data_IF_227794723687
#
_entry.id   IF_227794723687
#
_cell.length_a   1.000
_cell.length_b   1.000
_cell.length_c   1.000
_cell.angle_alpha   90.00
_cell.angle_beta   90.00
_cell.angle_gamma   90.00
#
_symmetry.space_group_name_H-M   'P 1'
#
loop_
_entity.id
_entity.type
_entity.pdbx_description
1 polymer ?
#
# COMPACT_ATOMS: atom_id res chain seq x y z
N UNK A 1 -5.98 21.44 -1.03
CA UNK A 1 -6.19 20.18 -1.44
C UNK A 1 -6.53 19.07 -0.32
N UNK A 2 -7.30 18.38 -0.87
CA UNK A 2 -8.16 17.41 0.13
C UNK A 2 -7.51 16.32 0.52
N UNK A 3 -7.18 15.88 1.20
CA UNK A 3 -6.28 14.32 2.08
C UNK A 3 -7.00 13.32 3.04
N UNK A 4 -7.72 12.15 2.60
CA UNK A 4 -7.97 11.26 3.83
C UNK A 4 -7.00 10.45 4.10
N UNK A 5 -7.32 10.54 5.55
CA UNK A 5 -6.29 9.84 6.67
C UNK A 5 -7.01 8.31 7.50
N UNK A 6 -6.67 7.27 7.26
CA UNK A 6 -7.20 6.61 8.05
C UNK A 6 -6.06 6.20 9.56
N UNK A 7 -7.12 6.53 10.56
CA UNK A 7 -6.86 5.88 11.62
C UNK A 7 -7.14 4.16 12.09
N UNK A 8 -6.37 3.49 12.16
CA UNK A 8 -6.82 2.09 12.67
C UNK A 8 -6.79 1.40 14.01
N UNK A 9 -7.45 2.36 14.50
CA UNK A 9 -7.80 2.17 15.41
C UNK A 9 -9.45 1.46 15.97
N UNK A 10 -9.71 1.11 17.09
CA UNK A 10 -11.32 1.18 17.54
C UNK A 10 -11.52 2.36 17.33
N UNK A 11 -13.00 2.58 17.03
CA UNK A 11 -14.08 3.20 17.39
C UNK A 11 -13.36 4.51 18.67
N UNK A 12 -13.64 3.94 19.72
CA UNK A 12 -13.46 3.70 20.92
C UNK A 12 -12.29 5.23 21.29
N UNK A 13 -11.42 4.53 20.39
CA UNK A 13 -9.50 5.27 20.74
C UNK A 13 -9.27 6.07 19.30
N UNK A 14 -10.32 6.67 18.61
CA UNK A 14 -10.51 7.47 17.42
C UNK A 14 -10.02 6.86 16.02
N UNK A 15 -10.85 5.39 16.15
CA UNK A 15 -10.25 5.27 15.10
C UNK A 15 -11.38 5.47 14.09
N UNK A 16 -11.21 5.30 12.59
CA UNK A 16 -12.10 6.09 11.36
C UNK A 16 -11.86 6.87 10.35
N UNK A 17 -12.07 7.64 9.32
CA UNK A 17 -11.82 8.31 8.37
C UNK A 17 -11.63 9.83 8.58
N UNK A 18 -10.02 10.25 8.35
CA UNK A 18 -10.40 11.63 8.82
C UNK A 18 -9.94 12.24 7.67
N UNK A 19 -10.93 13.32 7.15
CA UNK A 19 -10.75 14.35 5.69
C UNK A 19 -10.44 15.66 6.61
N UNK A 20 -8.83 16.07 5.62
CA UNK A 20 -8.40 17.58 5.86
C UNK A 20 -8.30 18.19 4.56
N UNK A 21 -8.57 19.40 4.39
CA UNK A 21 -7.95 20.19 3.17
C UNK A 21 -6.36 20.63 3.80
N UNK A 22 -5.67 20.23 2.89
CA UNK A 22 -4.30 20.97 2.99
C UNK A 22 -4.15 22.36 1.97
N UNK A 23 -3.86 23.55 2.75
CA UNK A 23 -4.16 25.00 2.19
C UNK A 23 -2.88 24.81 1.45
N UNK A 24 -2.42 26.11 0.99
CA UNK A 24 -1.09 26.84 -0.06
C UNK A 24 -0.36 26.68 1.07
N UNK A 25 -0.39 27.46 2.73
CA UNK A 25 0.62 27.77 3.63
C UNK A 25 0.56 26.67 4.41
N UNK A 26 0.09 25.06 3.72
CA UNK A 26 0.61 23.78 4.40
C UNK A 26 0.35 23.77 6.12
N UNK A 27 -1.12 24.77 6.29
CA UNK A 27 -1.56 24.47 7.41
C UNK A 27 -2.75 23.22 6.87
N UNK A 28 -3.64 22.49 7.99
CA UNK A 28 -4.69 21.45 7.92
C UNK A 28 -5.58 22.08 8.16
N UNK A 29 -6.38 21.97 8.00
CA UNK A 29 -8.43 22.37 8.08
C UNK A 29 -9.06 21.02 7.99
N UNK A 30 -9.18 20.76 9.36
CA UNK A 30 -10.29 19.52 9.18
C UNK A 30 -11.58 19.43 8.58
N UNK A 31 -11.93 18.59 7.59
CA UNK A 31 -13.31 19.08 7.24
C UNK A 31 -14.58 18.12 7.17
N UNK A 32 -13.81 16.74 8.04
CA UNK A 32 -14.94 15.82 8.17
C UNK A 32 -13.89 14.61 9.21
N UNK A 33 -15.18 13.58 9.32
CA UNK A 33 -14.72 12.20 10.32
C UNK A 33 -15.66 11.38 9.95
N UNK A 34 -15.42 10.07 9.97
CA UNK A 34 -16.41 9.44 9.67
C UNK A 34 -16.12 7.97 11.17
N UNK A 35 -16.56 7.73 11.99
CA UNK A 35 -15.83 6.56 13.16
C UNK A 35 -16.24 5.54 12.75
N UNK A 36 -15.26 4.77 12.26
CA UNK A 36 -15.41 3.15 12.12
C UNK A 36 -13.96 2.49 12.39
N UNK A 37 -14.35 0.98 12.89
CA UNK A 37 -13.14 -0.06 13.30
C UNK A 37 -12.30 0.12 12.38
N UNK A 38 -11.00 -0.11 12.62
CA UNK A 38 -9.47 -0.29 12.19
C UNK A 38 -9.76 -0.46 10.92
N UNK A 39 -10.13 1.13 9.96
CA UNK A 39 -10.02 1.04 8.48
C UNK A 39 -8.12 0.92 8.35
N UNK A 40 -8.22 -0.14 7.21
CA UNK A 40 -6.59 -0.64 6.77
C UNK A 40 -6.37 0.19 5.47
N UNK A 41 -7.06 0.31 4.37
CA UNK A 41 -6.71 0.85 3.18
C UNK A 41 -8.00 1.23 2.17
N UNK A 42 -7.72 2.14 1.65
CA UNK A 42 -9.00 2.88 0.87
C UNK A 42 -8.34 3.56 -0.51
N UNK A 43 -9.42 3.46 -1.55
CA UNK A 43 -9.31 3.98 -3.02
C UNK A 43 -10.30 4.55 -3.18
N UNK A 44 -10.10 5.72 -4.18
CA UNK A 44 -11.10 6.48 -4.62
C UNK A 44 -11.62 5.87 -6.20
N UNK A 45 -12.96 6.15 -5.85
CA UNK A 45 -13.74 5.36 -7.39
C UNK A 45 -15.05 6.30 -7.50
N UNK A 46 -15.39 5.92 -8.14
CA UNK A 46 -17.00 7.30 -8.74
C UNK A 46 -17.77 7.15 -8.10
N UNK A 47 -18.31 6.30 -6.32
CA UNK A 47 -18.92 6.27 -5.67
C UNK A 47 -18.24 7.15 -4.26
N UNK A 48 -17.40 7.45 -4.78
CA UNK A 48 -16.50 8.27 -3.31
C UNK A 48 -15.26 7.38 -3.17
N UNK A 49 -15.41 6.81 -1.78
CA UNK A 49 -14.11 6.21 -0.91
C UNK A 49 -14.54 4.81 -1.01
N UNK A 50 -13.89 3.45 -1.74
CA UNK A 50 -14.48 2.23 -1.34
C UNK A 50 -13.25 2.13 -0.01
N UNK A 51 -13.84 1.83 1.56
CA UNK A 51 -12.63 1.40 2.07
C UNK A 51 -12.71 -0.01 3.08
N UNK A 52 -11.20 -0.08 3.46
CA UNK A 52 -11.48 -1.71 4.11
C UNK A 52 -11.49 -1.39 5.10
N UNK A 53 -11.69 -2.59 5.76
CA UNK A 53 -11.88 -2.16 7.55
C UNK A 53 -10.82 -3.66 7.85
N UNK A 54 -10.24 -3.67 8.53
CA UNK A 54 -9.42 -5.17 8.94
C UNK A 54 -10.31 -6.01 10.31
N UNK A 55 -10.82 -5.84 10.73
CA UNK A 55 -11.33 -6.59 11.70
C UNK A 55 -12.69 -5.27 12.54
N UNK A 56 -13.97 -5.00 11.82
CA UNK A 56 -14.50 -4.16 12.06
C UNK A 56 -15.87 -5.25 13.14
N UNK A 57 -15.54 -6.64 13.49
CA UNK A 57 -16.84 -6.88 14.35
C UNK A 57 -16.24 -8.43 15.54
N UNK A 58 -16.16 -8.32 16.61
CA UNK A 58 -15.44 -8.78 17.38
C UNK A 58 -15.63 -10.70 17.20
N UNK A 59 -16.91 -10.95 16.88
CA UNK A 59 -17.16 -12.25 16.59
C UNK A 59 -16.94 -12.93 15.41
N UNK A 60 -16.94 -12.00 14.20
CA UNK A 60 -16.41 -12.13 12.97
C UNK A 60 -15.12 -12.12 12.81
N UNK A 61 -14.20 -13.39 12.49
CA UNK A 61 -12.95 -13.40 11.64
C UNK A 61 -12.87 -12.86 10.62
N UNK A 62 -13.50 -12.79 9.62
CA UNK A 62 -13.40 -11.94 8.21
C UNK A 62 -13.52 -10.29 8.00
N UNK A 63 -12.74 -9.66 7.48
CA UNK A 63 -12.91 -8.74 7.25
C UNK A 63 -14.03 -8.36 6.80
N UNK A 64 -13.83 -6.86 6.30
CA UNK A 64 -14.78 -5.75 5.31
C UNK A 64 -15.25 -4.94 4.92
N UNK A 65 -15.91 -4.24 3.85
CA UNK A 65 -15.44 -3.39 3.45
C UNK A 65 -16.71 -2.39 3.21
N UNK A 66 -16.73 -0.66 2.92
CA UNK A 66 -17.81 -0.25 2.49
C UNK A 66 -17.70 0.86 1.36
N UNK A 67 -18.47 1.52 0.79
CA UNK A 67 -18.48 2.49 0.15
C UNK A 67 -19.07 3.59 1.02
N UNK A 68 -18.49 4.77 1.01
CA UNK A 68 -18.42 6.34 1.75
C UNK A 68 -18.26 7.64 0.76
N UNK A 69 -19.30 8.50 0.85
CA UNK A 69 -19.07 9.53 0.02
C UNK A 69 -17.85 10.55 0.15
N UNK A 70 -17.29 11.38 -0.64
CA UNK A 70 -15.98 12.15 -0.47
C UNK A 70 -16.76 13.45 0.84
N UNK A 71 -17.80 13.52 1.31
CA UNK A 71 -18.09 14.52 2.56
C UNK A 71 -18.47 13.49 3.61
N UNK A 72 -17.75 11.73 3.83
CA UNK A 72 -18.04 11.30 4.74
C UNK A 72 -19.38 11.20 5.65
N UNK A 73 -20.15 11.30 5.09
CA UNK A 73 -21.53 11.21 4.79
C UNK A 73 -22.56 10.06 4.67
N UNK A 74 -22.37 9.84 3.60
CA UNK A 74 -23.56 8.56 3.24
C UNK A 74 -22.70 7.23 2.99
N UNK A 75 -23.18 6.42 3.49
CA UNK A 75 -22.39 4.93 3.82
C UNK A 75 -23.55 3.65 2.52
N UNK A 76 -22.73 2.90 2.35
CA UNK A 76 -23.27 1.61 2.28
C UNK A 76 -23.06 0.39 3.14
N UNK A 77 -24.21 -0.63 2.95
CA UNK A 77 -23.48 -1.80 4.22
C UNK A 77 -22.47 -2.31 4.10
N UNK A 78 -22.30 -3.06 5.21
CA UNK A 78 -20.86 -3.27 5.17
C UNK A 78 -21.22 -5.13 4.28
N UNK A 79 -19.70 -5.12 3.80
CA UNK A 79 -19.41 -6.51 3.15
C UNK A 79 -18.06 -6.75 3.37
N UNK A 80 -18.25 -8.65 3.47
CA UNK A 80 -17.81 -9.40 3.91
C UNK A 80 -16.47 -9.39 2.89
N UNK A 81 -14.99 -9.57 3.09
CA UNK A 81 -13.97 -9.25 2.31
C UNK A 81 -14.04 -11.32 1.98
N UNK A 82 -14.64 -12.42 2.73
CA UNK A 82 -14.63 -13.53 2.70
C UNK A 82 -13.07 -13.94 3.01
N UNK A 83 -12.35 -13.15 4.00
CA UNK A 83 -11.17 -13.47 4.41
C UNK A 83 -10.77 -12.79 5.56
N UNK A 84 -9.28 -13.40 6.03
CA UNK A 84 -9.14 -12.93 7.44
C UNK A 84 -7.75 -11.50 7.38
N UNK A 85 -7.71 -10.72 7.87
CA UNK A 85 -7.02 -9.31 7.68
C UNK A 85 -6.64 -8.97 6.34
N UNK A 86 -7.71 -8.48 5.68
CA UNK A 86 -7.58 -7.90 4.32
C UNK A 86 -7.05 -6.28 4.69
N UNK A 87 -6.04 -6.35 3.76
CA UNK A 87 -4.97 -5.23 3.89
C UNK A 87 -4.50 -4.63 2.23
N UNK A 88 -5.37 -5.09 0.94
CA UNK A 88 -5.10 -4.56 -0.23
C UNK A 88 -6.31 -4.19 -1.19
N UNK A 89 -6.64 -3.39 -1.46
CA UNK A 89 -7.79 -3.69 -2.25
C UNK A 89 -8.13 -2.23 -3.95
N UNK A 90 -8.61 -2.61 -4.87
CA UNK A 90 -8.09 -1.78 -6.11
C UNK A 90 -9.55 -1.77 -6.66
N UNK A 91 -10.43 -0.67 -7.03
CA UNK A 91 -11.71 -0.25 -7.75
C UNK A 91 -11.74 -0.91 -9.26
N UNK A 92 -11.99 -1.53 -10.29
CA UNK A 92 -12.31 -1.07 -11.63
C UNK A 92 -13.69 -1.49 -12.14
N UNK A 93 -14.02 0.00 -12.08
CA UNK A 93 -15.35 0.91 -12.84
C UNK A 93 -16.15 0.11 -11.37
N UNK A 94 -17.06 -0.58 -11.62
CA UNK A 94 -18.24 -1.01 -10.42
C UNK A 94 -17.40 -2.21 -9.79
N UNK A 95 -16.35 -2.68 -10.08
CA UNK A 95 -15.72 -3.90 -9.82
C UNK A 95 -14.48 -4.06 -8.31
N UNK A 96 -14.81 -4.32 -7.23
CA UNK A 96 -13.96 -4.55 -6.26
C UNK A 96 -12.80 -5.62 -5.88
N UNK A 97 -11.93 -5.44 -5.87
CA UNK A 97 -10.62 -6.40 -5.99
C UNK A 97 -10.12 -6.46 -4.76
N UNK A 98 -10.09 -7.16 -3.55
CA UNK A 98 -9.55 -7.39 -2.40
C UNK A 98 -8.84 -8.77 -2.39
N UNK A 99 -7.73 -8.43 -1.17
CA UNK A 99 -6.57 -9.17 -0.86
C UNK A 99 -6.70 -9.45 0.83
N UNK A 100 -6.55 -11.28 1.12
CA UNK A 100 -7.00 -10.74 2.67
C UNK A 100 -5.41 -11.67 2.66
N UNK A 101 -4.84 -11.42 3.41
CA UNK A 101 -3.44 -11.41 3.88
C UNK A 101 -3.35 -12.53 4.77
N UNK A 102 -4.01 -12.88 5.84
CA UNK A 102 -4.33 -14.13 6.84
C UNK A 102 -4.55 -15.35 5.98
N UNK A 103 -6.34 -14.83 5.19
CA UNK A 103 -6.53 -16.56 4.48
C UNK A 103 -6.00 -16.57 3.17
N UNK A 104 -4.69 -15.90 2.72
CA UNK A 104 -4.19 -15.78 1.09
C UNK A 104 -5.03 -15.85 0.30
N UNK A 105 -6.37 -15.45 -0.04
CA UNK A 105 -7.14 -15.13 -0.96
C UNK A 105 -7.07 -14.21 -2.06
N UNK A 106 -8.18 -14.01 -3.00
CA UNK A 106 -8.34 -12.46 -3.41
C UNK A 106 -10.15 -12.78 -4.15
N UNK A 107 -10.25 -11.78 -3.83
CA UNK A 107 -12.22 -12.06 -3.56
C UNK A 107 -12.17 -10.81 -4.80
N UNK A 108 -13.24 -10.86 -5.85
CA UNK A 108 -14.34 -9.88 -6.57
C UNK A 108 -15.43 -9.76 -6.30
N UNK A 109 -15.91 -8.66 -5.63
CA UNK A 109 -17.42 -8.42 -5.60
C UNK A 109 -17.93 -9.48 -4.21
N UNK A 110 -17.11 -9.88 -3.75
CA UNK A 110 -17.95 -11.00 -2.67
C UNK A 110 -18.00 -12.57 -3.02
N UNK A 111 -16.84 -12.75 -4.22
CA UNK A 111 -17.06 -14.39 -4.12
C UNK A 111 -15.11 -14.38 -4.45
N UNK A 112 -14.86 -15.43 -3.83
CA UNK A 112 -13.06 -15.83 -3.85
C UNK A 112 -12.93 -16.20 -5.21
N UNK A 113 -11.97 -15.42 -5.87
CA UNK A 113 -11.81 -15.92 -7.00
C UNK A 113 -10.65 -16.77 -7.71
N UNK A 114 -9.63 -16.33 -6.06
CA UNK A 114 -8.33 -17.32 -6.03
C UNK A 114 -8.01 -17.45 -5.22
N UNK A 115 -7.58 -18.88 -4.49
CA UNK A 115 -7.05 -19.17 -3.26
C UNK A 115 -5.38 -19.78 -3.43
N UNK A 116 -4.70 -19.22 -2.77
CA UNK A 116 -2.88 -19.25 -3.24
C UNK A 116 -2.84 -20.86 -2.74
N UNK A 117 -1.84 -20.96 -3.05
CA UNK A 117 -1.12 -22.55 -1.77
C UNK A 117 0.61 -22.44 -2.25
N UNK A 118 0.77 -22.79 -1.44
CA UNK A 118 2.32 -22.46 -1.16
C UNK A 118 2.95 -22.34 -0.18
N UNK A 119 4.19 -21.96 -0.13
CA UNK A 119 4.88 -21.80 1.25
C UNK A 119 6.87 -21.07 0.70
N UNK A 120 6.92 -20.33 1.49
CA UNK A 120 8.36 -20.17 1.12
C UNK A 120 9.40 -20.33 2.61
N UNK A 121 10.63 -19.64 2.82
CA UNK A 121 11.62 -20.23 3.39
C UNK A 121 11.59 -19.70 4.90
N UNK A 122 11.20 -18.52 5.14
CA UNK A 122 10.78 -17.85 6.40
C UNK A 122 10.23 -18.68 7.22
N UNK A 123 10.69 -19.05 8.78
CA UNK A 123 9.98 -20.17 9.61
C UNK A 123 8.31 -19.74 9.78
N UNK A 124 7.98 -18.41 10.08
CA UNK A 124 6.75 -17.68 10.75
C UNK A 124 6.19 -17.10 9.67
N UNK A 125 6.47 -16.54 8.86
CA UNK A 125 6.20 -15.51 7.81
C UNK A 125 6.15 -15.94 6.34
N UNK A 126 6.00 -17.28 6.40
CA UNK A 126 6.15 -17.94 4.90
C UNK A 126 5.57 -19.23 5.08
N UNK A 127 4.83 -19.89 5.60
CA UNK A 127 4.51 -21.07 6.34
C UNK A 127 3.63 -21.27 4.88
N UNK A 128 2.80 -20.05 4.96
CA UNK A 128 1.18 -20.17 4.03
C UNK A 128 1.39 -19.21 3.31
N UNK A 129 0.38 -18.89 1.88
CA UNK A 129 0.26 -17.50 1.30
C UNK A 129 -0.09 -16.68 2.13
N UNK A 130 0.62 -15.25 1.85
CA UNK A 130 -0.25 -14.00 2.66
C UNK A 130 -0.32 -12.69 1.32
N UNK A 131 -1.33 -12.82 0.88
CA UNK A 131 -1.85 -11.92 -0.45
C UNK A 131 -1.83 -10.63 0.04
N UNK A 132 -1.02 -10.27 -0.40
CA UNK A 132 -0.63 -8.50 0.45
C UNK A 132 -0.79 -7.65 -0.81
N UNK A 133 -1.09 -7.56 -2.34
CA UNK A 133 -1.15 -6.26 -2.98
C UNK A 133 -2.21 -7.10 -4.39
N UNK A 134 -2.91 -6.00 -4.73
CA UNK A 134 -3.86 -6.08 -5.72
C UNK A 134 -3.85 -4.89 -6.86
N UNK A 135 -3.51 -4.87 -7.70
CA UNK A 135 -3.97 -3.35 -8.65
C UNK A 135 -4.15 -4.00 -10.26
N UNK A 136 -5.09 -3.00 -11.14
CA UNK A 136 -4.81 -3.71 -12.51
C UNK A 136 -4.07 -2.97 -13.29
N UNK A 137 -3.25 -3.57 -14.01
CA UNK A 137 -2.38 -2.74 -14.74
C UNK A 137 -3.10 -1.81 -16.22
N UNK A 138 -2.15 -1.13 -16.88
CA UNK A 138 -2.41 -0.56 -17.75
C UNK A 138 -3.67 -1.38 -19.44
N UNK A 139 -3.00 -2.36 -19.24
CA UNK A 139 -3.26 -3.73 -20.31
C UNK A 139 -4.28 -4.26 -20.10
N UNK A 140 -4.67 -4.22 -18.36
CA UNK A 140 -6.05 -4.88 -18.34
C UNK A 140 -5.99 -6.35 -17.75
N UNK A 141 -4.58 -6.25 -17.09
CA UNK A 141 -3.91 -7.92 -16.37
C UNK A 141 -4.47 -7.02 -14.79
N UNK A 142 -4.80 -8.22 -13.77
CA UNK A 142 -4.49 -7.95 -12.33
C UNK A 142 -3.15 -8.47 -11.62
N UNK A 143 -2.46 -7.60 -11.16
CA UNK A 143 -1.09 -8.19 -10.78
C UNK A 143 -1.56 -8.49 -9.07
N UNK A 144 -1.11 -9.05 -8.07
CA UNK A 144 -1.27 -9.28 -7.10
C UNK A 144 0.79 -10.12 -6.66
N UNK A 145 0.67 -9.15 -5.39
CA UNK A 145 2.17 -9.88 -4.90
C UNK A 145 1.55 -10.52 -3.27
N UNK A 146 2.62 -11.98 -3.44
CA UNK A 146 1.63 -12.42 -2.11
C UNK A 146 3.13 -12.93 -1.21
N UNK A 147 3.45 -12.17 -0.50
CA UNK A 147 4.05 -12.46 0.64
C UNK A 147 4.57 -13.68 1.14
N UNK A 148 4.09 -14.62 1.17
CA UNK A 148 3.97 -15.40 1.82
C UNK A 148 4.45 -16.68 0.89
N UNK A 149 4.77 -16.26 -0.16
CA UNK A 149 4.90 -17.49 -1.65
C UNK A 149 6.33 -16.96 -2.13
N UNK A 150 6.92 -15.39 -1.94
CA UNK A 150 7.67 -14.74 -2.99
C UNK A 150 6.94 -14.75 -4.14
N UNK A 151 5.68 -14.13 -4.96
CA UNK A 151 5.21 -14.72 -5.62
C UNK A 151 4.59 -13.41 -6.10
N UNK A 152 5.37 -12.56 -7.54
CA UNK A 152 4.34 -12.02 -8.00
C UNK A 152 3.70 -13.15 -9.17
N UNK A 153 1.98 -12.82 -9.18
CA UNK A 153 1.07 -13.41 -10.12
C UNK A 153 0.17 -11.94 -10.98
N UNK A 154 -0.02 -12.44 -12.32
CA UNK A 154 -1.03 -12.08 -13.45
C UNK A 154 -2.45 -12.72 -13.53
N UNK A 155 -3.73 -11.92 -13.42
CA UNK A 155 -4.37 -12.99 -13.71
C UNK A 155 -5.34 -11.69 -15.03
N UNK A 156 -5.71 -12.40 -15.64
CA UNK A 156 -6.47 -12.05 -17.21
C UNK A 156 -7.84 -11.40 -16.48
N UNK A 157 -8.55 -10.64 -17.59
CA UNK A 157 -10.03 -10.10 -17.54
C UNK A 157 -10.81 -10.94 -16.97
N UNK A 158 -10.25 -12.37 -17.12
CA UNK A 158 -11.63 -13.36 -16.26
C UNK A 158 -10.86 -13.84 -15.20
N UNK A 159 -10.09 -13.44 -14.81
CA UNK A 159 -9.46 -14.02 -13.32
C UNK A 159 -9.11 -15.08 -13.56
N UNK A 160 -8.37 -15.41 -14.69
CA UNK A 160 -7.65 -16.92 -14.55
C UNK A 160 -6.24 -16.63 -14.53
N UNK A 161 -5.46 -17.00 -13.62
CA UNK A 161 -3.41 -17.38 -13.71
C UNK A 161 -3.03 -17.35 -14.56
N UNK A 162 -2.32 -16.23 -15.26
CA UNK A 162 -1.94 -15.71 -16.51
C UNK A 162 -0.28 -15.88 -16.36
N UNK A 163 0.40 -15.37 -15.70
CA UNK A 163 1.74 -15.88 -15.10
C UNK A 163 2.25 -15.85 -13.49
N UNK A 164 3.13 -16.41 -13.79
CA UNK A 164 3.56 -15.95 -12.17
C UNK A 164 5.11 -16.05 -12.42
N UNK A 165 5.73 -14.86 -11.50
CA UNK A 165 7.02 -14.94 -11.32
C UNK A 165 7.42 -14.47 -9.84
N UNK A 166 8.67 -15.66 -9.81
CA UNK A 166 9.38 -15.53 -8.29
C UNK A 166 10.61 -14.56 -7.51
N UNK A 167 10.31 -13.71 -7.07
CA UNK A 167 11.16 -12.95 -6.24
C UNK A 167 12.23 -14.19 -5.56
N UNK A 168 13.45 -14.09 -4.75
CA UNK A 168 14.60 -14.35 -4.21
C UNK A 168 13.67 -14.97 -2.71
N UNK A 169 13.98 -16.08 -2.31
CA UNK A 169 13.41 -16.65 -1.47
C UNK A 169 13.70 -16.35 -0.19
N UNK A 170 12.27 -16.25 0.72
CA UNK A 170 12.75 -15.23 2.01
C UNK A 170 12.15 -13.69 2.03
N UNK A 171 12.31 -13.58 0.71
CA UNK A 171 12.46 -11.81 0.81
C UNK A 171 10.78 -11.38 0.90
N UNK A 172 9.88 -11.58 0.60
CA UNK A 172 8.44 -11.25 0.96
C UNK A 172 7.69 -10.46 0.32
N UNK A 173 7.84 -10.53 -1.40
CA UNK A 173 7.24 -9.28 -2.12
C UNK A 173 6.05 -9.06 -1.32
N UNK A 174 6.18 -7.34 -1.91
CA UNK A 174 4.30 -6.63 -0.65
C UNK A 174 4.28 -5.72 -1.45
N UNK A 175 4.07 -4.82 -2.12
CA UNK A 175 3.76 -3.53 -2.78
C UNK A 175 4.45 -3.54 -4.30
N UNK A 176 3.93 -3.12 -5.36
CA UNK A 176 4.39 -2.70 -6.41
C UNK A 176 3.97 -1.36 -6.78
N UNK A 177 4.84 -0.68 -8.15
CA UNK A 177 4.57 0.30 -8.88
C UNK A 177 5.16 -0.09 -10.12
N UNK A 178 4.09 0.67 -11.36
CA UNK A 178 4.69 0.07 -13.00
C UNK A 178 5.61 1.59 -13.29
N UNK A 179 6.11 0.91 -13.93
CA UNK A 179 6.92 2.56 -14.44
C UNK A 179 5.96 3.63 -15.46
N UNK A 180 6.17 4.48 -15.54
CA UNK A 180 4.99 5.30 -16.25
C UNK A 180 4.79 5.10 -18.34
N UNK A 181 6.05 4.18 -18.76
CA UNK A 181 5.96 3.72 -19.91
C UNK A 181 5.22 2.31 -20.02
N UNK A 182 4.91 1.57 -18.39
CA UNK A 182 4.59 0.10 -19.03
C UNK A 182 5.67 -0.91 -18.38
N UNK A 183 7.07 -0.47 -18.88
CA UNK A 183 7.71 -1.62 -19.34
C UNK A 183 8.69 -2.47 -17.77
N UNK A 184 8.30 -1.78 -16.58
CA UNK A 184 8.99 -2.07 -15.58
C UNK A 184 8.23 -1.95 -14.47
N UNK A 185 8.41 -2.86 -13.40
CA UNK A 185 8.05 -2.99 -12.11
C UNK A 185 9.12 -3.02 -11.21
N UNK A 186 8.61 -2.29 -10.46
CA UNK A 186 9.23 -1.94 -9.03
C UNK A 186 8.38 -2.47 -7.65
N UNK A 187 9.15 -3.25 -7.38
CA UNK A 187 8.45 -4.17 -6.27
C UNK A 187 9.18 -4.23 -4.91
N UNK A 188 8.74 -3.66 -3.61
CA UNK A 188 9.15 -3.44 -2.33
C UNK A 188 9.01 -5.16 -1.62
N UNK A 189 9.97 -5.27 -1.23
CA UNK A 189 9.96 -6.63 -0.20
C UNK A 189 9.60 -6.09 1.31
N UNK A 190 9.11 -7.19 1.84
CA UNK A 190 8.77 -6.92 3.75
C UNK A 190 10.07 -7.06 4.30
N UNK A 191 10.22 -8.67 3.89
CA UNK A 191 11.15 -9.64 5.13
C UNK A 191 12.72 -9.13 4.82
N UNK A 192 12.86 -8.60 3.35
CA UNK A 192 14.32 -8.34 3.45
C UNK A 192 14.58 -6.73 2.37
N UNK A 193 14.76 -5.92 3.20
CA UNK A 193 14.70 -4.48 3.16
C UNK A 193 15.50 -4.65 1.57
N UNK A 194 14.67 -4.44 0.21
CA UNK A 194 14.56 -4.53 -1.10
C UNK A 194 13.83 -4.05 -1.94
N UNK A 195 14.34 -3.71 -2.79
CA UNK A 195 13.21 -3.18 -4.26
C UNK A 195 13.61 -4.63 -5.56
N UNK A 196 12.39 -5.45 -5.72
CA UNK A 196 13.06 -6.37 -6.85
C UNK A 196 12.50 -5.38 -8.27
N UNK A 197 13.07 -5.55 -9.21
CA UNK A 197 13.21 -4.86 -10.52
C UNK A 197 12.43 -6.12 -11.30
N UNK A 198 11.25 -5.98 -12.45
CA UNK A 198 10.89 -6.69 -13.32
C UNK A 198 11.12 -5.88 -15.02
N UNK A 199 11.10 -6.65 -15.63
CA UNK A 199 10.60 -6.38 -17.09
C UNK A 199 9.27 -6.75 -17.68
N UNK A 200 7.99 -6.36 -17.52
CA UNK A 200 6.88 -6.06 -17.88
C UNK A 200 6.22 -6.31 -19.34
N UNK A 201 5.58 -6.95 -19.73
CA UNK A 201 5.04 -7.28 -20.74
C UNK A 201 3.95 -7.86 -21.26
N UNK A 202 2.25 -7.68 -21.62
CA UNK A 202 1.37 -8.57 -21.79
C UNK A 202 1.18 -9.30 -20.31
N UNK A 203 0.46 -9.00 -18.92
CA UNK A 203 0.74 -9.49 -18.08
C UNK A 203 1.48 -10.46 -18.08
N UNK A 204 3.05 -11.04 -18.11
CA UNK A 204 3.96 -11.22 -17.80
C UNK A 204 5.22 -10.42 -17.49
N UNK A 205 5.91 -11.06 -16.04
CA UNK A 205 6.85 -9.97 -15.81
C UNK A 205 8.18 -11.02 -15.57
N UNK A 206 9.31 -10.32 -16.05
CA UNK A 206 10.55 -10.96 -15.76
C UNK A 206 11.49 -10.52 -14.85
N UNK A 207 11.79 -11.28 -14.30
CA UNK A 207 12.78 -11.02 -12.44
C UNK A 207 14.04 -10.32 -13.43
N UNK A 208 14.33 -9.30 -13.30
CA UNK A 208 15.61 -8.95 -13.52
C UNK A 208 17.04 -8.40 -12.47
N UNK A 209 16.13 -8.15 -11.62
CA UNK A 209 17.06 -7.62 -10.37
C UNK A 209 16.62 -7.24 -9.33
N UNK A 210 17.53 -7.06 -7.99
CA UNK A 210 17.13 -6.80 -6.44
C UNK A 210 18.38 -5.51 -6.39
N UNK A 211 17.26 -4.49 -5.97
CA UNK A 211 18.81 -3.80 -5.07
C UNK A 211 18.30 -3.43 -3.75
N UNK A 212 19.40 -4.20 -3.11
CA UNK A 212 19.10 -4.23 -1.37
C UNK A 212 19.19 -2.92 -0.76
N UNK A 213 18.39 -2.53 -0.07
CA UNK A 213 18.14 -1.44 0.85
C UNK A 213 19.39 -1.43 2.06
N UNK A 214 20.80 -0.85 2.17
CA UNK A 214 21.59 -0.99 3.56
C UNK A 214 20.62 -0.41 4.72
N UNK A 215 20.66 -1.29 5.76
CA UNK A 215 19.99 -0.90 7.08
C UNK A 215 20.97 -1.30 8.23
N UNK A 216 20.53 -0.05 9.00
CA UNK A 216 21.46 -0.41 10.56
C UNK A 216 20.73 -1.59 11.13
N UNK A 217 19.64 -1.82 11.37
CA UNK A 217 18.80 -2.52 11.80
C UNK A 217 18.34 -4.25 10.83
N UNK A 218 18.72 -5.01 11.39
CA UNK A 218 18.91 -6.54 11.02
C UNK A 218 16.79 -6.66 10.53
N UNK A 219 16.37 -5.90 11.62
CA UNK A 219 14.64 -6.53 11.41
C UNK A 219 14.03 -5.49 10.49
N UNK A 220 14.84 -4.48 9.55
CA UNK A 220 13.89 -3.50 9.23
C UNK A 220 13.35 -3.84 8.47
N UNK A 221 11.95 -3.70 7.92
CA UNK A 221 10.97 -3.99 7.30
C UNK A 221 10.48 -2.87 6.21
N UNK A 222 10.32 -3.52 5.07
CA UNK A 222 9.89 -2.97 3.51
C UNK A 222 8.34 -2.59 3.81
N UNK A 223 7.76 -1.49 3.43
CA UNK A 223 6.66 -0.95 3.80
C UNK A 223 5.41 -0.47 2.41
N UNK A 224 5.67 1.01 2.03
CA UNK A 224 5.23 1.52 1.01
C UNK A 224 5.72 1.61 -0.32
N UNK A 225 5.66 1.87 -1.39
CA UNK A 225 6.19 2.44 -2.27
C UNK A 225 5.56 2.89 -3.49
N UNK A 226 6.38 4.31 -3.99
CA UNK A 226 5.58 5.19 -4.96
C UNK A 226 6.28 5.78 -5.73
N UNK A 227 6.05 5.84 -7.17
CA UNK A 227 6.83 6.96 -7.88
C UNK A 227 6.27 7.92 -8.22
N UNK A 228 7.25 8.87 -8.55
CA UNK A 228 6.61 10.54 -8.81
C UNK A 228 6.34 10.46 -10.38
N UNK A 229 5.31 11.42 -10.54
CA UNK A 229 4.44 11.69 -11.18
C UNK A 229 5.39 11.87 -12.94
N UNK A 230 6.26 12.06 -12.48
CA UNK A 230 6.98 12.11 -13.86
C UNK A 230 8.06 10.66 -14.45
N UNK A 231 7.67 9.94 -12.91
CA UNK A 231 8.42 8.31 -13.27
C UNK A 231 9.83 8.57 -13.04
N UNK A 232 10.79 9.87 -12.67
CA UNK A 232 12.07 9.63 -12.32
C UNK A 232 12.40 9.26 -11.19
N UNK A 233 11.61 9.35 -9.73
CA UNK A 233 11.88 9.46 -8.34
C UNK A 233 11.21 7.95 -8.01
N UNK A 234 11.71 6.81 -7.45
CA UNK A 234 10.80 6.27 -6.59
C UNK A 234 11.53 6.54 -4.81
N UNK A 235 10.50 6.42 -4.70
CA UNK A 235 10.21 6.49 -2.56
C UNK A 235 9.72 4.88 -2.02
N UNK A 236 10.84 4.84 -1.28
CA UNK A 236 10.41 3.34 -0.19
C UNK A 236 10.52 3.78 1.24
N UNK A 237 9.34 3.14 1.94
CA UNK A 237 9.43 3.22 2.98
C UNK A 237 10.02 2.23 3.86
N UNK A 238 10.73 2.11 5.28
CA UNK A 238 11.29 1.00 5.84
C UNK A 238 10.87 1.45 7.67
N UNK A 239 9.77 0.40 8.09
CA UNK A 239 9.12 0.54 9.57
C UNK A 239 9.92 0.62 10.01
N UNK A 240 11.37 -0.41 10.41
CA UNK A 240 11.84 -0.20 12.03
C UNK A 240 12.99 0.19 11.79
N UNK A 241 13.69 0.74 10.17
CA UNK A 241 14.43 1.82 10.54
C UNK A 241 14.19 3.08 10.35
N UNK A 242 12.73 3.62 10.39
CA UNK A 242 12.26 4.98 10.38
C UNK A 242 12.38 5.72 9.11
N UNK A 243 12.46 5.12 7.88
CA UNK A 243 13.41 5.86 6.87
C UNK A 243 12.27 5.88 6.01
N UNK A 244 12.69 6.91 4.65
CA UNK A 244 11.89 7.08 3.76
C UNK A 244 13.41 6.90 2.39
N UNK A 245 13.62 6.03 1.69
CA UNK A 245 14.59 5.78 1.00
C UNK A 245 14.06 6.63 -0.37
N UNK A 246 15.16 6.98 -1.44
CA UNK A 246 14.82 8.18 -2.58
C UNK A 246 15.64 7.68 -3.71
N UNK A 247 15.32 6.77 -4.86
CA UNK A 247 15.75 6.29 -5.83
C UNK A 247 15.89 7.50 -6.96
N UNK A 248 17.03 7.36 -7.79
CA UNK A 248 16.59 8.29 -9.42
C UNK A 248 16.30 7.03 -10.56
N UNK A 249 15.19 6.63 -11.01
CA UNK A 249 15.14 5.42 -11.81
C UNK A 249 15.12 5.96 -13.19
N UNK A 250 16.11 4.94 -13.99
CA UNK A 250 16.37 4.80 -14.94
C UNK A 250 16.63 3.36 -15.80
N UNK A 251 15.12 2.55 -16.02
CA UNK A 251 14.78 1.99 -15.99
C UNK A 251 14.68 0.44 -15.27
N UNK A 252 15.61 -0.13 -15.62
CA UNK A 252 16.13 -1.35 -14.73
C UNK A 252 16.84 -1.12 -13.65
N UNK A 253 17.69 0.27 -13.47
CA UNK A 253 18.79 0.64 -12.90
C UNK A 253 17.69 1.53 -11.33
N UNK A 254 17.75 1.51 -10.32
CA UNK A 254 17.81 2.48 -9.26
C UNK A 254 18.86 3.17 -8.39
N UNK A 255 19.32 4.00 -8.56
CA UNK A 255 20.20 4.82 -7.81
C UNK A 255 19.82 5.49 -6.81
N UNK A 256 19.91 5.38 -5.78
CA UNK A 256 20.05 5.73 -4.19
C UNK A 256 20.44 7.25 -4.28
N UNK A 257 19.30 8.06 -3.92
CA UNK A 257 19.89 9.94 -3.51
C UNK A 257 19.89 9.75 -2.39
N UNK A 258 18.82 9.75 -1.71
CA UNK A 258 19.11 10.35 -0.12
C UNK A 258 17.71 8.76 0.24
N UNK A 259 18.23 8.52 2.00
CA UNK A 259 17.36 7.82 2.79
C UNK A 259 17.14 9.04 4.05
N UNK A 260 16.07 9.72 3.87
CA UNK A 260 15.37 10.66 4.81
C UNK A 260 14.96 10.21 6.07
N UNK A 261 14.84 10.17 6.91
CA UNK A 261 14.27 10.01 8.26
C UNK A 261 12.83 10.92 8.42
N UNK A 262 12.49 9.70 8.56
CA UNK A 262 10.55 10.14 8.57
C UNK A 262 9.53 10.71 9.29
N UNK A 263 10.40 11.29 10.46
CA UNK A 263 9.84 11.90 11.33
C UNK A 263 9.03 11.56 12.83
N UNK A 264 9.34 10.18 12.38
CA UNK A 264 8.31 9.33 13.53
C UNK A 264 8.67 8.34 13.58
N UNK A 265 7.84 7.20 13.78
CA UNK A 265 8.24 5.78 14.21
C UNK A 265 7.32 4.91 13.27
N UNK A 266 7.81 4.04 12.49
CA UNK A 266 6.76 3.14 11.92
C UNK A 266 5.99 3.58 10.37
N UNK A 267 6.91 4.01 9.67
CA UNK A 267 6.28 4.87 8.63
C UNK A 267 5.73 3.89 7.16
N UNK A 268 4.22 3.30 8.15
CA UNK A 268 3.59 2.15 7.02
C UNK A 268 3.36 2.57 5.88
N UNK A 269 2.31 3.65 5.97
CA UNK A 269 2.24 4.62 4.26
C UNK A 269 2.49 5.42 4.08
N UNK A 270 2.70 5.80 3.10
CA UNK A 270 2.61 7.44 2.42
C UNK A 270 2.06 7.43 1.05
N UNK A 271 2.04 8.83 0.65
CA UNK A 271 1.40 9.19 -0.48
C UNK A 271 2.02 10.50 -0.93
N UNK A 272 2.36 10.51 -2.59
CA UNK A 272 2.96 11.52 -2.97
C UNK A 272 2.31 12.06 -4.24
N UNK A 273 2.13 13.58 -4.08
CA UNK A 273 1.16 14.30 -5.31
C UNK A 273 1.71 15.51 -5.51
N UNK A 274 2.35 15.77 -6.42
CA UNK A 274 3.27 17.40 -6.90
C UNK A 274 4.58 16.84 -6.17
N UNK A 275 4.35 18.76 -5.20
CA UNK A 275 6.16 18.42 -4.47
C UNK A 275 5.23 18.35 -3.07
N UNK A 276 4.75 17.18 -2.83
CA UNK A 276 4.50 16.24 -1.29
C UNK A 276 4.48 15.14 -1.07
N UNK A 277 5.03 14.82 0.11
CA UNK A 277 5.00 13.45 0.48
C UNK A 277 4.14 13.76 1.72
N UNK A 278 3.38 12.98 1.54
CA UNK A 278 2.78 12.71 3.45
C UNK A 278 2.50 11.31 3.73
N UNK A 279 3.42 11.02 5.27
CA UNK A 279 3.71 9.94 5.76
C UNK A 279 2.94 9.60 6.74
N UNK A 280 2.68 8.38 7.08
CA UNK A 280 1.91 7.62 8.09
C UNK A 280 2.32 6.67 9.02
N UNK A 281 3.01 7.12 9.67
CA UNK A 281 3.97 6.86 11.04
C UNK A 281 3.22 6.28 11.98
N UNK A 282 2.77 4.69 12.12
CA UNK A 282 1.67 4.19 12.69
C UNK A 282 2.01 4.01 14.03
N UNK A 283 3.23 4.10 14.54
CA UNK A 283 3.59 3.63 16.34
C UNK A 283 3.89 4.74 17.02
N UNK A 284 4.32 6.17 15.89
CA UNK A 284 4.22 7.57 17.09
C UNK A 284 2.92 8.39 16.57
N UNK A 285 1.96 7.72 16.38
CA UNK A 285 0.52 8.62 16.14
C UNK A 285 0.76 9.79 15.48
N UNK A 286 1.61 10.01 14.43
CA UNK A 286 1.79 10.84 13.43
C UNK A 286 1.91 11.04 12.57
N UNK A 287 1.75 11.79 11.66
CA UNK A 287 1.38 12.18 10.26
C UNK A 287 2.69 13.32 9.83
N UNK A 288 3.62 13.12 9.12
CA UNK A 288 5.09 13.86 8.92
C UNK A 288 4.77 14.38 7.36
N UNK A 289 4.93 15.50 6.99
CA UNK A 289 4.98 15.70 5.45
C UNK A 289 6.39 16.45 5.47
N UNK A 290 6.63 16.48 3.45
CA UNK A 290 7.80 16.93 3.37
C UNK A 290 7.48 17.12 1.75
N UNK A 291 7.97 18.58 1.97
CA UNK A 291 8.46 19.25 0.38
C UNK A 291 9.25 18.26 -0.14
N UNK A 292 9.00 17.82 -1.91
CA UNK A 292 9.97 17.29 -3.04
C UNK A 292 10.58 18.44 -3.60
N UNK A 293 11.62 18.37 -3.40
CA UNK A 293 12.56 18.99 -4.53
C UNK A 293 13.54 18.02 -5.65
N UNK A 294 13.27 18.14 -6.98
CA UNK A 294 14.55 17.44 -7.79
C UNK A 294 14.58 15.62 -7.01
N UNK A 295 13.21 15.02 -6.62
CA UNK A 295 13.08 13.78 -5.69
C UNK A 295 13.78 14.00 -4.25
N UNK A 296 14.30 15.02 -4.07
CA UNK A 296 15.17 15.12 -2.22
C UNK A 296 14.02 15.35 -1.30
N UNK A 297 13.35 14.69 -0.34
CA UNK A 297 13.00 15.20 0.76
C UNK A 297 13.12 16.19 1.75
N UNK A 298 12.34 17.11 2.11
CA UNK A 298 13.00 17.99 2.89
C UNK A 298 11.35 18.03 4.14
N UNK A 299 11.95 17.52 5.23
CA UNK A 299 10.79 18.02 6.18
C UNK A 299 10.06 18.78 6.53
N UNK A 300 9.01 19.06 6.64
CA UNK A 300 8.02 20.58 6.74
C UNK A 300 7.90 20.20 8.34
N UNK A 301 7.83 21.64 9.13
CA UNK A 301 7.47 21.67 10.42
C UNK A 301 6.02 21.41 11.01
N UNK A 302 5.17 21.29 10.09
CA UNK A 302 4.19 21.00 10.16
C UNK A 302 4.03 19.67 10.80
N UNK A 303 2.91 19.11 11.13
CA UNK A 303 3.04 17.97 12.31
C UNK A 303 1.21 17.26 12.53
N UNK A 304 0.64 16.34 12.44
CA UNK A 304 -0.62 16.03 12.44
C UNK A 304 -0.76 14.81 13.44
N UNK A 305 -1.03 15.13 14.47
CA UNK A 305 -1.22 13.93 15.79
C UNK A 305 -2.61 13.05 15.21
N UNK A 306 -2.41 11.94 15.07
CA UNK A 306 -3.81 10.76 14.46
C UNK A 306 -3.26 9.07 15.25
N UNK A 307 -4.02 8.60 15.37
CA UNK A 307 -4.06 7.52 16.51
C UNK A 307 -3.71 6.39 14.95
N UNK A 308 -2.86 5.66 15.26
CA UNK A 308 -2.40 4.74 14.36
C UNK A 308 -2.99 4.75 12.95
N UNK A 309 -2.15 5.70 12.55
CA UNK A 309 -1.99 6.11 11.29
C UNK A 309 -2.04 5.05 10.35
N UNK A 310 -2.52 4.49 9.38
CA UNK A 310 -1.74 3.54 8.17
C UNK A 310 -2.61 3.61 7.25
N UNK A 311 -2.72 4.58 6.30
CA UNK A 311 -3.31 5.13 4.80
C UNK A 311 -3.31 6.61 5.25
N UNK A 312 -3.62 6.46 3.91
CA UNK A 312 -3.17 8.20 2.88
C UNK A 312 -3.88 8.00 1.53
N UNK A 313 -4.64 8.93 1.46
CA UNK A 313 -4.93 9.31 -0.15
C UNK A 313 -5.13 10.28 -0.38
N UNK A 314 -4.55 11.09 -1.37
CA UNK A 314 -5.26 12.42 -1.96
C UNK A 314 -6.88 12.54 -2.25
N UNK A 315 -7.71 13.51 -1.96
CA UNK A 315 -8.28 13.18 -3.11
C UNK A 315 -8.69 13.95 -4.28
#
# INVERSE_FOLDING_TARGET
MRVYLLSCETVENGGGIYAYDLLEDGQLKRQGYFACDRPMYAVKCEKGLCVLLRQPFENDENSCYFYIDERLQNTTALQSTLGKVACHLTVDADDVYIVNYLSGNIVKNGEVIAQRTGKSIHPTRQTEPHTHFVNKTADGYFATCDLGTDTLAFYDKDLRLRSESKVPSGYGIRHLVFSNDGKYIYAVNELVPSVNIFAYRDGKAEYLNTVKIDCKNEKADGAAIRLSADGKYLYVSLRVENVICVYAVNGETLTLLQTADCGGNSPRDFDVRGNLLVCCNEKSNLITFFAISNGSLTKLDNELKLPSPLGILFG
#
